data_IF_113090610278
#
_entry.id   IF_113090610278
#
_cell.length_a   1.000
_cell.length_b   1.000
_cell.length_c   1.000
_cell.angle_alpha   90.00
_cell.angle_beta   90.00
_cell.angle_gamma   90.00
#
_symmetry.space_group_name_H-M   'P 1'
#
loop_
_entity.id
_entity.type
_entity.pdbx_description
1 polymer ?
#
# COMPACT_ATOMS: atom_id res chain seq x y z
N UNK A 1 -10.19 4.15 20.18
CA UNK A 1 -11.35 3.82 19.57
C UNK A 1 -11.91 2.94 20.07
N UNK A 2 -13.39 3.26 20.55
CA UNK A 2 -13.61 1.92 21.06
C UNK A 2 -14.76 1.05 20.38
N UNK A 3 -14.24 -0.24 20.10
CA UNK A 3 -14.53 -0.98 18.93
C UNK A 3 -16.13 -1.73 19.38
N UNK A 4 -16.83 -0.75 19.08
CA UNK A 4 -18.18 -1.20 19.70
C UNK A 4 -19.05 -2.37 18.33
N UNK A 5 -18.81 -3.94 18.41
CA UNK A 5 -19.58 -4.78 18.01
C UNK A 5 -21.14 -4.52 18.09
N UNK A 6 -21.89 -4.16 17.37
CA UNK A 6 -22.99 -3.64 17.53
C UNK A 6 -23.58 -4.36 16.01
N UNK A 7 -24.71 -5.39 16.61
CA UNK A 7 -25.08 -6.05 15.44
C UNK A 7 -25.69 -4.19 14.51
N UNK A 8 -25.74 -4.80 13.19
CA UNK A 8 -25.22 -3.96 11.60
C UNK A 8 -27.04 -3.48 11.41
N UNK A 9 -27.88 -4.39 11.64
CA UNK A 9 -29.02 -3.86 11.50
C UNK A 9 -30.08 -2.80 12.91
N UNK A 10 -29.47 -3.45 14.19
CA UNK A 10 -29.97 -2.51 15.16
C UNK A 10 -29.41 -1.45 14.82
N UNK A 11 -28.04 -0.93 14.58
CA UNK A 11 -27.09 0.42 14.43
C UNK A 11 -27.81 1.05 13.40
N UNK A 12 -27.96 0.23 12.61
CA UNK A 12 -28.50 0.92 11.18
C UNK A 12 -30.31 1.60 11.31
N UNK A 13 -31.05 0.65 11.97
CA UNK A 13 -32.34 1.23 12.08
C UNK A 13 -32.44 2.25 13.18
N UNK A 14 -30.99 2.49 13.96
CA UNK A 14 -30.95 3.62 14.93
C UNK A 14 -30.49 5.02 14.38
N UNK A 15 -29.91 4.71 13.24
CA UNK A 15 -29.36 6.02 12.37
C UNK A 15 -30.50 6.50 11.66
N UNK A 16 -31.65 5.43 11.18
CA UNK A 16 -32.78 6.13 10.18
C UNK A 16 -33.65 6.25 11.04
N UNK A 17 -33.67 6.44 12.28
CA UNK A 17 -34.92 6.87 13.21
C UNK A 17 -35.13 8.54 13.13
N UNK A 18 -36.26 8.92 12.72
CA UNK A 18 -36.80 10.26 12.72
C UNK A 18 -36.19 11.05 13.88
N UNK A 19 -36.85 10.87 14.81
CA UNK A 19 -36.51 10.98 16.36
C UNK A 19 -35.52 11.17 17.06
N UNK A 20 -33.75 10.77 16.88
CA UNK A 20 -32.78 11.32 16.71
C UNK A 20 -32.06 11.50 15.89
N UNK A 21 -31.47 12.40 14.94
CA UNK A 21 -31.48 12.98 14.35
C UNK A 21 -29.77 13.29 14.63
N UNK A 22 -29.66 13.50 15.82
CA UNK A 22 -28.26 13.86 16.36
C UNK A 22 -27.33 12.96 16.39
N UNK A 23 -28.13 11.64 15.99
CA UNK A 23 -27.13 10.51 15.97
C UNK A 23 -26.48 10.29 14.67
N UNK A 24 -26.96 10.03 13.61
CA UNK A 24 -26.56 9.73 12.31
C UNK A 24 -25.21 11.18 12.49
N UNK A 25 -25.72 12.31 12.35
CA UNK A 25 -25.15 13.65 12.07
C UNK A 25 -23.61 12.99 13.01
N UNK A 26 -23.47 12.63 14.44
CA UNK A 26 -22.50 12.35 15.37
C UNK A 26 -21.22 11.61 14.12
N UNK A 27 -21.85 10.38 13.43
CA UNK A 27 -21.06 9.43 12.81
C UNK A 27 -20.28 10.28 12.11
N UNK A 28 -18.51 9.88 12.19
CA UNK A 28 -17.29 10.46 11.47
C UNK A 28 -16.86 8.69 10.56
N UNK A 29 -16.93 7.98 11.33
CA UNK A 29 -16.05 7.37 10.53
C UNK A 29 -17.67 5.72 10.30
N UNK A 30 -17.74 4.70 9.30
CA UNK A 30 -18.38 3.86 9.27
C UNK A 30 -17.61 2.86 8.65
N UNK A 31 -18.07 1.56 9.14
CA UNK A 31 -17.32 0.36 8.78
C UNK A 31 -18.27 -0.66 8.75
N UNK A 32 -18.56 -1.49 7.79
CA UNK A 32 -18.99 -2.66 7.89
C UNK A 32 -18.56 -3.77 6.93
N UNK A 33 -18.44 -4.96 7.65
CA UNK A 33 -17.53 -6.04 7.23
C UNK A 33 -18.35 -7.49 7.44
N UNK A 34 -19.08 -7.45 6.37
CA UNK A 34 -20.48 -8.57 5.97
C UNK A 34 -20.06 -9.44 4.72
N UNK A 35 -20.26 -10.56 4.65
CA UNK A 35 -20.07 -11.61 3.16
C UNK A 35 -21.05 -11.45 2.50
N UNK A 36 -22.63 -11.76 2.94
CA UNK A 36 -23.97 -11.70 2.13
C UNK A 36 -24.63 -11.09 3.22
N UNK A 37 -25.21 -9.95 2.74
CA UNK A 37 -25.97 -8.77 3.48
C UNK A 37 -27.13 -8.47 2.38
N UNK A 38 -27.86 -8.97 2.27
CA UNK A 38 -29.37 -8.89 1.83
C UNK A 38 -30.43 -7.94 2.40
N UNK A 39 -29.98 -8.45 3.18
CA UNK A 39 -31.39 -7.57 4.55
C UNK A 39 -31.50 -6.28 5.03
N UNK A 40 -29.72 -6.26 4.85
CA UNK A 40 -29.30 -4.51 5.01
C UNK A 40 -28.89 -3.31 4.16
N UNK A 41 -29.45 -4.18 2.66
CA UNK A 41 -28.47 -3.37 1.90
C UNK A 41 -29.87 -1.76 1.87
N UNK A 42 -31.12 -2.24 2.17
CA UNK A 42 -32.19 -0.73 1.92
C UNK A 42 -31.61 -0.18 3.26
N UNK A 43 -31.76 -0.52 4.23
CA UNK A 43 -30.93 -0.09 5.51
C UNK A 43 -30.10 1.06 5.16
N UNK A 44 -29.10 0.17 4.42
CA UNK A 44 -27.44 1.33 4.16
C UNK A 44 -28.17 2.04 3.49
N UNK A 45 -28.59 2.30 2.32
CA UNK A 45 -29.20 3.23 1.22
C UNK A 45 -30.28 4.14 2.09
N UNK A 46 -31.32 4.01 2.92
CA UNK A 46 -31.49 4.97 3.70
C UNK A 46 -30.72 5.68 5.08
N UNK A 47 -29.70 4.97 5.21
CA UNK A 47 -28.89 5.55 6.39
C UNK A 47 -27.99 6.72 5.88
N UNK A 48 -26.97 6.14 5.02
CA UNK A 48 -25.79 6.66 4.38
C UNK A 48 -25.91 8.17 4.33
N UNK A 49 -27.97 8.93 3.50
CA UNK A 49 -27.58 10.31 3.40
C UNK A 49 -27.81 11.29 4.65
N UNK A 50 -27.86 10.30 5.66
CA UNK A 50 -28.59 10.98 7.03
C UNK A 50 -27.11 10.95 7.87
N UNK A 51 -25.58 10.23 7.33
CA UNK A 51 -24.51 10.58 8.02
C UNK A 51 -24.16 11.75 7.59
N UNK A 52 -24.22 12.66 7.09
CA UNK A 52 -24.06 14.41 7.35
C UNK A 52 -22.07 14.69 7.38
N UNK A 53 -21.62 13.74 8.42
CA UNK A 53 -20.62 14.46 8.57
C UNK A 53 -19.26 12.99 8.58
N UNK A 54 -20.08 12.45 7.61
CA UNK A 54 -19.20 10.97 7.78
C UNK A 54 -17.71 11.27 6.52
N UNK A 55 -17.04 11.19 6.98
CA UNK A 55 -15.46 11.47 6.53
C UNK A 55 -15.07 10.21 6.06
N UNK A 56 -15.15 8.77 6.94
CA UNK A 56 -14.64 7.68 6.49
C UNK A 56 -15.29 6.61 6.16
N UNK A 57 -15.33 5.86 5.11
CA UNK A 57 -16.30 4.34 5.03
C UNK A 57 -15.14 3.59 4.95
N UNK A 58 -15.30 2.70 5.51
CA UNK A 58 -15.19 1.05 5.44
C UNK A 58 -15.82 -0.14 4.74
N UNK A 59 -16.01 -0.85 3.46
CA UNK A 59 -16.88 -1.28 2.96
C UNK A 59 -16.11 -2.70 2.50
N UNK A 60 -16.32 -3.80 3.27
CA UNK A 60 -15.68 -5.21 2.69
C UNK A 60 -17.35 -6.22 2.56
N UNK A 61 -17.48 -6.59 1.52
CA UNK A 61 -18.70 -7.40 1.20
C UNK A 61 -18.93 -7.85 -0.54
N UNK A 62 -19.48 -9.09 -0.20
CA UNK A 62 -19.69 -9.84 -1.06
C UNK A 62 -21.06 -9.41 -1.87
N UNK A 63 -22.10 -8.70 -1.27
CA UNK A 63 -23.09 -8.45 -1.69
C UNK A 63 -23.04 -6.69 -2.81
N UNK A 64 -22.64 -6.74 -3.73
CA UNK A 64 -22.67 -5.86 -4.50
C UNK A 64 -23.80 -4.74 -4.45
N UNK A 65 -25.05 -4.49 -3.84
CA UNK A 65 -25.58 -3.71 -3.94
C UNK A 65 -25.46 -3.03 -2.50
N UNK A 66 -24.68 -3.45 -1.71
CA UNK A 66 -23.87 -2.67 -0.57
C UNK A 66 -23.86 -1.35 -1.48
N UNK A 67 -23.17 -1.40 -2.38
CA UNK A 67 -21.88 -0.65 -3.00
C UNK A 67 -23.00 1.00 -3.51
N UNK A 68 -24.29 0.76 -4.31
CA UNK A 68 -24.79 1.30 -4.02
C UNK A 68 -25.25 2.67 -3.28
N UNK A 69 -25.10 2.00 -2.22
CA UNK A 69 -25.31 3.42 -0.63
C UNK A 69 -24.77 4.31 -1.28
N UNK A 70 -23.30 4.02 -1.17
CA UNK A 70 -22.32 5.28 -1.60
C UNK A 70 -22.59 5.99 -3.04
N UNK A 71 -23.30 5.98 -3.60
CA UNK A 71 -23.84 7.00 -4.32
C UNK A 71 -24.80 7.78 -3.93
N UNK A 72 -25.26 7.18 -2.76
CA UNK A 72 -26.26 8.65 -1.53
C UNK A 72 -25.54 9.42 -0.59
N UNK A 73 -24.19 8.56 -0.89
CA UNK A 73 -22.77 9.12 0.48
C UNK A 73 -22.65 10.71 0.66
N UNK A 74 -23.12 11.24 1.40
CA UNK A 74 -21.91 12.53 1.33
C UNK A 74 -21.03 12.89 0.66
N UNK A 75 -20.89 13.88 -0.01
CA UNK A 75 -20.05 14.43 -0.76
C UNK A 75 -18.53 14.95 -0.12
N UNK A 76 -18.77 15.09 1.41
CA UNK A 76 -17.54 14.85 2.62
C UNK A 76 -16.90 14.15 2.72
N UNK A 77 -16.88 12.57 2.17
CA UNK A 77 -16.12 11.60 2.25
C UNK A 77 -14.54 12.33 2.01
N UNK A 78 -13.78 11.27 2.69
CA UNK A 78 -12.39 11.91 2.41
C UNK A 78 -11.44 10.56 2.46
N UNK A 79 -12.01 9.32 3.28
CA UNK A 79 -11.57 8.15 3.21
C UNK A 79 -12.71 7.28 2.65
N UNK A 80 -11.83 6.05 1.81
CA UNK A 80 -12.49 5.02 1.22
C UNK A 80 -12.26 3.59 0.81
N UNK A 81 -12.25 2.62 2.06
CA UNK A 81 -11.75 1.35 1.69
C UNK A 81 -13.23 0.70 1.46
N UNK A 82 -12.69 -0.11 0.33
CA UNK A 82 -14.02 -1.27 -0.50
C UNK A 82 -12.95 -2.14 -0.76
N UNK A 83 -13.81 -3.39 -0.58
CA UNK A 83 -13.85 -4.63 -1.06
C UNK A 83 -14.79 -6.05 -0.89
N UNK A 84 -13.90 -7.13 -1.33
CA UNK A 84 -15.08 -8.38 -1.63
C UNK A 84 -14.95 -8.98 -2.58
N UNK A 85 -15.49 -10.57 -2.83
CA UNK A 85 -15.31 -11.01 -3.83
C UNK A 85 -15.72 -10.93 -5.10
N UNK A 86 -16.30 -9.41 -5.66
CA UNK A 86 -17.51 -8.90 -6.65
C UNK A 86 -17.01 -7.43 -6.60
N UNK A 87 -16.57 -7.16 -7.81
CA UNK A 87 -16.45 -5.65 -8.13
C UNK A 87 -18.13 -5.32 -8.50
N UNK A 88 -18.55 -4.08 -8.22
CA UNK A 88 -19.62 -3.36 -8.25
C UNK A 88 -19.23 -3.11 -9.50
N UNK A 89 -20.85 -2.89 -10.53
CA UNK A 89 -20.51 -2.07 -11.28
C UNK A 89 -21.20 -0.62 -11.24
N UNK A 90 -21.58 -0.30 -10.61
CA UNK A 90 -22.04 1.31 -9.80
C UNK A 90 -21.07 1.92 -9.26
N UNK A 91 -19.58 0.90 -9.10
CA UNK A 91 -18.50 1.71 -7.98
C UNK A 91 -17.86 2.40 -8.56
N UNK A 92 -17.99 2.50 -9.72
CA UNK A 92 -17.16 3.49 -11.05
C UNK A 92 -18.15 5.05 -10.90
N UNK A 93 -19.13 5.34 -10.42
CA UNK A 93 -20.43 6.43 -10.31
C UNK A 93 -20.54 6.81 -8.98
N UNK A 94 -20.08 5.67 -8.09
CA UNK A 94 -19.77 6.48 -6.50
C UNK A 94 -18.79 6.92 -6.54
N UNK A 95 -17.72 6.68 -6.73
CA UNK A 95 -16.61 7.51 -6.58
C UNK A 95 -16.46 9.08 -7.39
N UNK A 96 -17.42 8.83 -8.83
CA UNK A 96 -17.34 10.24 -9.19
C UNK A 96 -17.75 11.48 -8.54
N UNK A 97 -18.84 11.18 -7.75
CA UNK A 97 -19.42 11.95 -6.93
C UNK A 97 -18.85 12.48 -5.22
N UNK A 98 -17.64 11.41 -5.37
CA UNK A 98 -16.85 11.98 -4.22
C UNK A 98 -15.31 13.06 -4.24
N UNK A 99 -16.21 14.12 -4.80
CA UNK A 99 -15.18 15.29 -4.96
C UNK A 99 -14.14 15.21 -4.04
N UNK A 100 -14.37 15.11 -2.95
CA UNK A 100 -13.34 15.40 -1.50
C UNK A 100 -12.15 14.21 -1.28
N UNK A 101 -12.72 13.38 -2.10
CA UNK A 101 -11.46 12.03 -2.05
C UNK A 101 -10.01 12.10 -2.00
N UNK A 102 -9.68 11.80 -0.35
CA UNK A 102 -8.19 12.11 -0.13
C UNK A 102 -7.65 10.42 -0.15
N UNK A 103 -8.34 9.68 0.41
CA UNK A 103 -7.26 8.48 0.17
C UNK A 103 -8.35 7.28 -0.17
N UNK A 104 -8.05 6.27 -1.20
CA UNK A 104 -8.68 5.46 -1.78
C UNK A 104 -8.34 4.10 -1.42
N UNK A 105 -8.84 2.61 -1.30
CA UNK A 105 -8.36 1.60 -1.07
C UNK A 105 -9.50 0.91 -1.41
N UNK A 106 -8.96 -0.25 -2.34
CA UNK A 106 -9.76 -1.47 -3.20
C UNK A 106 -8.84 -2.43 -3.28
N UNK A 107 -10.04 -3.51 -2.69
CA UNK A 107 -9.33 -4.82 -2.21
C UNK A 107 -10.79 -5.81 -3.08
N UNK A 108 -10.76 -6.12 -3.97
CA UNK A 108 -12.01 -7.00 -4.75
C UNK A 108 -11.09 -8.09 -4.97
N UNK A 109 -11.43 -9.42 -4.93
CA UNK A 109 -10.81 -10.98 -5.40
C UNK A 109 -11.29 -10.82 -7.04
N UNK A 110 -10.45 -11.79 -7.69
CA UNK A 110 -10.51 -11.97 -9.24
C UNK A 110 -11.54 -12.84 -9.26
N UNK A 111 -12.17 -13.77 -7.92
CA UNK A 111 -12.78 -15.38 -8.37
C UNK A 111 -14.02 -14.62 -8.56
N UNK A 112 -14.36 -13.54 -8.97
CA UNK A 112 -16.07 -13.77 -9.46
C UNK A 112 -16.05 -12.94 -11.32
N UNK A 113 -14.88 -12.71 -11.62
CA UNK A 113 -14.54 -12.05 -12.89
C UNK A 113 -14.32 -13.31 -14.25
N UNK A 114 -13.52 -14.27 -13.31
CA UNK A 114 -12.98 -15.75 -14.18
C UNK A 114 -14.24 -16.58 -15.23
N UNK A 115 -15.43 -16.09 -14.83
CA UNK A 115 -16.53 -17.03 -15.48
C UNK A 115 -16.98 -17.46 -16.78
N UNK A 116 -16.11 -16.59 -17.35
CA UNK A 116 -15.87 -16.36 -19.08
C UNK A 116 -14.36 -16.58 -19.15
N UNK A 117 -14.02 -17.74 -19.49
CA UNK A 117 -13.01 -18.50 -19.70
C UNK A 117 -11.72 -17.47 -20.71
N UNK A 118 -12.24 -16.34 -21.01
CA UNK A 118 -11.15 -15.10 -21.97
C UNK A 118 -10.38 -14.46 -20.80
N UNK A 119 -9.21 -14.25 -21.58
CA UNK A 119 -7.61 -13.57 -20.99
C UNK A 119 -7.65 -12.16 -20.06
N UNK A 120 -7.23 -12.73 -18.97
CA UNK A 120 -6.73 -11.58 -18.15
C UNK A 120 -8.34 -10.46 -17.65
N UNK A 121 -8.68 -10.38 -17.44
CA UNK A 121 -9.74 -9.20 -16.94
C UNK A 121 -9.60 -8.77 -16.16
N UNK A 122 -8.52 -7.28 -16.53
CA UNK A 122 -8.37 -6.02 -15.90
C UNK A 122 -9.71 -5.30 -15.69
N UNK A 123 -9.53 -4.62 -14.17
CA UNK A 123 -10.77 -3.69 -13.75
C UNK A 123 -10.38 -2.22 -14.09
N UNK A 124 -10.94 -1.48 -15.48
CA UNK A 124 -10.87 -0.24 -15.88
C UNK A 124 -11.35 0.74 -15.25
N UNK A 125 -10.51 1.03 -13.90
CA UNK A 125 -10.56 2.12 -13.07
C UNK A 125 -9.95 3.15 -13.22
N UNK A 126 -11.22 4.27 -13.31
CA UNK A 126 -11.09 5.81 -13.98
C UNK A 126 -10.33 5.78 -15.20
N UNK A 127 -10.61 4.67 -16.31
CA UNK A 127 -10.60 4.71 -17.13
C UNK A 127 -11.74 5.43 -18.36
N UNK A 128 -12.36 6.11 -17.79
CA UNK A 128 -13.26 7.06 -18.57
C UNK A 128 -12.78 8.35 -18.96
N UNK A 129 -11.54 8.70 -17.62
CA UNK A 129 -12.09 10.60 -17.94
C UNK A 129 -12.18 10.75 -16.93
N UNK A 130 -12.30 10.06 -15.34
CA UNK A 130 -13.04 10.75 -14.42
C UNK A 130 -12.10 11.36 -13.50
N UNK A 131 -11.87 12.41 -13.15
CA UNK A 131 -10.93 12.98 -12.28
C UNK A 131 -11.13 13.11 -10.49
N UNK A 132 -10.42 12.13 -10.21
CA UNK A 132 -10.10 12.34 -8.46
C UNK A 132 -9.29 14.07 -8.02
N UNK A 133 -9.50 15.01 -8.10
CA UNK A 133 -7.89 15.79 -8.36
C UNK A 133 -7.59 16.04 -6.93
N UNK A 134 -8.38 15.46 -5.52
CA UNK A 134 -7.65 15.91 -4.49
C UNK A 134 -7.26 14.14 -3.40
N UNK A 135 -7.15 13.31 -4.51
CA UNK A 135 -6.84 12.12 -4.28
C UNK A 135 -4.91 11.87 -3.92
N UNK A 136 -4.51 11.74 -2.80
CA UNK A 136 -3.42 11.43 -2.41
C UNK A 136 -2.55 10.22 -2.19
N UNK A 137 -3.58 9.33 -1.46
CA UNK A 137 -3.30 7.79 -1.14
C UNK A 137 -3.71 7.05 -2.00
N UNK A 138 -3.47 5.79 -2.85
CA UNK A 138 -3.68 5.08 -3.11
C UNK A 138 -3.45 3.79 -3.45
N UNK A 139 -3.95 2.42 -2.94
CA UNK A 139 -4.03 1.42 -2.61
C UNK A 139 -4.71 0.59 -3.74
N UNK A 140 -4.02 -0.34 -4.44
CA UNK A 140 -4.24 -1.16 -5.44
C UNK A 140 -3.59 -2.29 -5.21
N UNK A 141 -4.55 -3.20 -6.10
CA UNK A 141 -4.31 -4.67 -6.13
C UNK A 141 -3.85 -5.12 -7.79
N UNK A 142 -2.49 -4.73 -8.14
CA UNK A 142 -1.75 -4.44 -9.57
C UNK A 142 -2.62 -5.91 -10.16
N UNK A 143 -2.52 -6.48 -9.90
CA UNK A 143 -3.56 -7.79 -10.45
C UNK A 143 -4.52 -7.58 -11.05
N UNK A 144 -5.37 -6.29 -10.38
CA UNK A 144 -7.05 -6.27 -10.79
C UNK A 144 -6.91 -5.16 -11.56
N UNK A 145 -6.54 -3.75 -10.74
CA UNK A 145 -6.19 -2.86 -11.10
C UNK A 145 -4.58 -2.11 -12.01
N UNK A 146 -4.32 -2.70 -12.72
CA UNK A 146 -2.95 -2.32 -13.50
C UNK A 146 -2.70 -0.43 -13.47
N UNK A 147 -1.42 -0.33 -12.36
CA UNK A 147 -1.34 1.17 -13.20
C UNK A 147 -1.65 1.89 -14.12
N UNK A 148 -0.81 1.00 -15.34
CA UNK A 148 -0.94 1.55 -16.35
C UNK A 148 -2.13 1.91 -17.41
N UNK A 149 -3.50 1.47 -16.71
CA UNK A 149 -4.78 1.29 -17.30
C UNK A 149 -5.19 3.25 -16.41
N UNK A 150 -4.41 3.49 -15.24
CA UNK A 150 -4.70 5.16 -15.36
C UNK A 150 -4.52 5.90 -16.73
N UNK A 151 -5.09 6.55 -16.45
CA UNK A 151 -5.41 8.03 -17.75
C UNK A 151 -4.49 9.18 -17.32
N UNK A 152 -4.68 9.34 -15.71
CA UNK A 152 -4.30 10.53 -15.28
C UNK A 152 -3.11 10.72 -14.01
N UNK A 153 -2.26 11.06 -14.31
CA UNK A 153 -1.60 11.59 -13.57
C UNK A 153 -1.55 12.54 -12.26
N UNK A 154 -2.73 11.52 -11.00
CA UNK A 154 -2.97 12.71 -9.76
C UNK A 154 -2.06 13.00 -9.21
N UNK A 155 -2.31 14.03 -8.40
CA UNK A 155 -0.90 14.01 -7.52
C UNK A 155 -1.30 13.34 -6.01
N UNK A 156 -0.73 11.61 -6.49
CA UNK A 156 -0.56 10.96 -5.73
C UNK A 156 0.95 10.79 -4.82
N UNK A 157 0.44 11.11 -3.45
CA UNK A 157 1.94 11.22 -2.83
C UNK A 157 2.16 9.92 -1.96
N UNK A 158 1.47 9.22 -2.02
CA UNK A 158 1.68 7.57 -0.99
C UNK A 158 0.91 6.57 -2.15
N UNK A 159 1.41 5.70 -2.63
CA UNK A 159 1.07 4.49 -3.57
C UNK A 159 1.78 3.46 -2.97
N UNK A 160 0.04 2.80 -2.34
CA UNK A 160 0.40 1.13 -2.16
C UNK A 160 0.17 -0.08 -3.28
N UNK A 161 1.27 -0.71 -3.70
CA UNK A 161 1.07 -1.78 -4.59
C UNK A 161 0.73 -3.30 -3.66
N UNK A 162 -0.42 -3.89 -4.34
CA UNK A 162 -0.37 -5.15 -3.99
C UNK A 162 -0.32 -6.02 -5.02
N UNK A 163 0.35 -6.93 -4.89
CA UNK A 163 1.01 -8.60 -6.08
C UNK A 163 1.27 -8.09 -6.55
N UNK A 164 2.31 -6.80 -7.11
CA UNK A 164 2.82 -5.75 -8.32
C UNK A 164 3.45 -6.86 -8.93
N UNK A 165 3.63 -7.05 -10.90
CA UNK A 165 4.73 -7.13 -11.40
C UNK A 165 5.76 -6.36 -11.68
N UNK A 166 6.86 -6.52 -11.89
CA UNK A 166 7.65 -5.86 -12.01
C UNK A 166 7.47 -4.66 -12.84
N UNK A 167 6.36 -4.59 -14.26
CA UNK A 167 6.10 -3.85 -14.73
C UNK A 167 4.72 -3.07 -14.44
N UNK A 168 4.50 -3.14 -13.53
CA UNK A 168 3.06 -2.37 -12.67
C UNK A 168 3.94 -1.60 -12.01
N UNK A 169 4.97 -1.66 -11.73
CA UNK A 169 5.69 -0.85 -10.65
C UNK A 169 6.35 0.16 -11.36
N UNK A 170 7.07 -0.51 -12.56
CA UNK A 170 7.92 0.38 -14.14
C UNK A 170 6.75 1.83 -13.88
N UNK A 171 5.36 0.95 -14.49
CA UNK A 171 4.68 1.86 -15.60
C UNK A 171 3.64 2.85 -14.04
N UNK A 172 3.78 2.27 -12.70
CA UNK A 172 3.07 3.37 -11.60
C UNK A 172 4.34 4.51 -11.13
N UNK A 173 6.23 4.33 -11.70
CA UNK A 173 6.85 5.09 -10.98
C UNK A 173 7.04 5.84 -12.16
N UNK A 174 6.79 5.88 -13.59
CA UNK A 174 6.78 6.67 -14.56
C UNK A 174 5.27 7.84 -14.70
N UNK A 175 4.07 7.30 -14.16
CA UNK A 175 3.43 8.21 -13.91
C UNK A 175 2.85 9.03 -12.78
N UNK A 176 3.75 8.31 -11.48
CA UNK A 176 3.64 9.30 -10.12
C UNK A 176 4.80 9.88 -10.05
N UNK A 177 5.78 9.71 -11.23
CA UNK A 177 7.29 10.78 -10.99
C UNK A 177 7.59 11.47 -10.25
N UNK A 178 6.76 12.77 -10.03
CA UNK A 178 6.82 14.14 -9.85
C UNK A 178 6.20 14.06 -8.68
N UNK A 179 5.55 13.26 -8.22
CA UNK A 179 4.86 13.53 -6.83
C UNK A 179 4.52 12.43 -6.17
N UNK A 180 5.41 11.31 -5.89
CA UNK A 180 5.45 10.20 -5.16
C UNK A 180 6.38 10.46 -3.96
N UNK A 181 5.79 10.01 -2.53
CA UNK A 181 6.49 10.27 -1.15
C UNK A 181 6.50 9.01 -0.58
N UNK A 182 6.04 8.12 -0.90
CA UNK A 182 5.88 7.14 -0.39
C UNK A 182 5.00 5.79 -0.90
N UNK A 183 5.95 4.97 -1.67
CA UNK A 183 5.90 3.99 -2.08
C UNK A 183 6.25 2.46 -1.08
N UNK A 184 5.14 1.60 -1.36
CA UNK A 184 5.08 0.16 -0.21
C UNK A 184 4.25 -0.39 -1.86
N UNK A 185 5.35 -2.03 -1.81
CA UNK A 185 5.29 -2.52 -2.75
C UNK A 185 4.96 -4.00 -2.15
N UNK A 186 3.70 -5.01 -2.19
CA UNK A 186 3.43 -6.01 -1.24
C UNK A 186 3.54 -7.05 -2.33
N UNK A 187 4.37 -8.11 -1.84
CA UNK A 187 4.46 -9.31 -3.28
C UNK A 187 4.60 -9.11 -4.46
N UNK A 188 5.61 -8.56 -4.31
CA UNK A 188 6.24 -8.83 -5.45
C UNK A 188 6.41 -9.99 -6.39
N UNK A 189 5.81 -9.87 -7.45
CA UNK A 189 6.05 -11.10 -8.38
C UNK A 189 7.25 -10.93 -9.25
N UNK A 190 7.79 -11.67 -9.62
CA UNK A 190 9.02 -11.65 -10.49
C UNK A 190 8.95 -12.58 -11.68
N UNK A 191 8.74 -12.57 -12.83
CA UNK A 191 9.02 -13.15 -13.69
C UNK A 191 10.10 -14.66 -13.58
N UNK A 192 9.48 -15.81 -13.50
CA UNK A 192 10.48 -16.50 -13.53
C UNK A 192 12.11 -17.14 -14.25
N UNK A 193 12.29 -15.83 -15.04
CA UNK A 193 13.44 -15.60 -15.00
C UNK A 193 14.43 -14.91 -14.81
N UNK A 194 13.72 -13.47 -13.67
CA UNK A 194 14.46 -12.98 -13.86
C UNK A 194 14.82 -12.87 -12.00
N UNK A 195 14.44 -13.70 -11.43
CA UNK A 195 14.57 -13.95 -9.56
C UNK A 195 15.88 -13.88 -8.87
N UNK A 196 17.23 -13.38 -9.87
CA UNK A 196 18.73 -13.72 -9.76
C UNK A 196 19.13 -12.35 -8.79
N UNK A 197 18.29 -10.80 -9.62
CA UNK A 197 18.73 -9.55 -9.65
C UNK A 197 17.75 -8.57 -8.95
N UNK A 198 16.97 -9.28 -8.13
CA UNK A 198 15.52 -8.31 -8.25
C UNK A 198 15.13 -8.03 -6.76
N UNK A 199 15.79 -8.82 -5.68
CA UNK A 199 15.25 -9.22 -4.69
C UNK A 199 15.83 -8.34 -3.47
N UNK A 200 16.54 -6.96 -4.16
CA UNK A 200 17.14 -5.88 -3.24
C UNK A 200 15.64 -4.68 -3.03
N UNK A 201 15.25 -4.45 -2.35
CA UNK A 201 14.16 -3.44 -2.25
C UNK A 201 14.70 -2.34 -3.01
N UNK A 202 16.00 -1.65 -3.34
CA UNK A 202 16.28 -0.38 -4.00
C UNK A 202 16.23 -1.24 -5.86
N UNK A 203 15.98 -1.90 -6.20
CA UNK A 203 15.91 -2.62 -7.58
C UNK A 203 15.14 -2.13 -7.85
N UNK A 204 13.54 -1.94 -6.74
CA UNK A 204 12.05 -1.58 -7.47
C UNK A 204 12.31 -0.05 -8.18
N UNK A 205 13.93 0.70 -7.60
CA UNK A 205 13.60 2.13 -8.16
C UNK A 205 14.40 2.19 -9.64
N UNK A 206 14.93 1.03 -9.83
CA UNK A 206 15.87 0.93 -11.19
C UNK A 206 15.17 1.79 -12.34
N UNK A 207 16.14 3.07 -13.00
CA UNK A 207 15.68 3.72 -14.28
C UNK A 207 14.10 4.58 -14.39
N UNK A 208 14.13 4.69 -12.69
CA UNK A 208 13.15 5.51 -12.58
C UNK A 208 13.31 7.27 -11.99
N UNK A 209 13.05 8.06 -12.29
CA UNK A 209 13.27 9.66 -11.43
C UNK A 209 12.48 10.11 -10.25
N UNK A 210 12.33 9.97 -9.27
CA UNK A 210 11.50 9.78 -8.00
C UNK A 210 12.24 10.96 -6.77
N UNK A 211 12.30 12.43 -7.79
CA UNK A 211 12.61 13.18 -7.03
C UNK A 211 12.13 13.51 -5.47
N UNK A 212 11.14 12.94 -4.68
CA UNK A 212 10.80 13.73 -3.66
C UNK A 212 10.28 12.16 -2.56
N UNK A 213 10.39 10.91 -3.68
CA UNK A 213 9.86 9.71 -2.92
C UNK A 213 11.48 9.68 -1.76
N UNK A 214 10.81 9.89 -0.58
CA UNK A 214 10.95 9.81 0.94
C UNK A 214 11.44 8.31 1.81
N UNK A 215 10.11 7.50 1.51
CA UNK A 215 10.09 5.88 2.24
C UNK A 215 9.75 5.35 0.63
N UNK A 216 10.23 3.76 0.95
CA UNK A 216 10.29 2.51 0.42
C UNK A 216 9.83 1.26 1.21
N UNK A 217 8.70 0.96 0.99
CA UNK A 217 8.73 -0.53 1.82
C UNK A 217 8.33 -1.60 1.17
N UNK A 218 9.09 -2.57 0.85
CA UNK A 218 8.62 -3.43 -0.15
C UNK A 218 9.22 -5.21 0.47
N UNK A 219 8.30 -6.11 0.34
CA UNK A 219 7.87 -7.01 0.28
C UNK A 219 7.73 -7.80 -1.07
N UNK A 220 9.31 -8.95 -1.41
CA UNK A 220 9.46 -9.71 -2.45
C UNK A 220 8.49 -11.42 -1.83
N UNK A 221 7.65 -11.59 -2.80
CA UNK A 221 6.91 -12.87 -2.73
C UNK A 221 7.80 -13.83 -3.47
N UNK A 222 8.01 -14.73 -2.32
CA UNK A 222 9.08 -16.07 -2.78
C UNK A 222 8.29 -16.92 -3.76
N UNK A 223 9.43 -17.05 -5.37
CA UNK A 223 8.71 -17.78 -6.11
C UNK A 223 8.93 -19.52 -4.90
N UNK A 224 8.44 -20.08 -4.67
CA UNK A 224 8.63 -21.39 -3.95
C UNK A 224 8.88 -22.48 -4.59
N UNK A 225 9.16 -22.52 -6.14
CA UNK A 225 10.10 -23.61 -6.71
C UNK A 225 11.35 -23.24 -6.86
N UNK A 226 12.19 -22.22 -7.02
CA UNK A 226 13.29 -21.62 -7.04
C UNK A 226 14.18 -21.78 -6.11
N UNK A 227 15.33 -22.87 -6.26
CA UNK A 227 15.90 -22.39 -4.51
C UNK A 227 16.70 -21.07 -4.55
N UNK A 228 16.85 -20.42 -3.47
CA UNK A 228 17.58 -19.42 -3.65
C UNK A 228 19.06 -20.21 -3.48
N UNK A 229 19.73 -19.66 -4.99
CA UNK A 229 21.40 -20.47 -4.52
C UNK A 229 21.93 -18.95 -4.17
N UNK A 230 22.66 -19.25 -3.24
CA UNK A 230 23.31 -18.44 -2.22
C UNK A 230 24.85 -17.37 -3.10
N UNK A 231 25.07 -18.57 -4.57
CA UNK A 231 25.99 -17.88 -5.53
C UNK A 231 25.35 -16.31 -6.29
N UNK A 232 24.39 -16.11 -6.37
CA UNK A 232 23.91 -15.34 -6.83
C UNK A 232 23.60 -13.85 -6.49
N UNK A 233 23.51 -13.56 -5.11
CA UNK A 233 22.85 -12.55 -4.42
C UNK A 233 24.10 -11.59 -4.80
N UNK A 234 24.23 -11.04 -5.87
CA UNK A 234 24.94 -9.55 -6.04
C UNK A 234 24.50 -8.67 -5.89
N UNK A 235 25.07 -7.83 -4.64
CA UNK A 235 24.54 -6.35 -4.17
C UNK A 235 25.55 -5.32 -5.31
N UNK A 236 25.10 -5.37 -6.57
CA UNK A 236 25.23 -4.91 -7.73
C UNK A 236 25.10 -3.37 -7.23
N UNK A 237 26.55 -2.97 -6.90
CA UNK A 237 26.94 -1.48 -6.78
C UNK A 237 26.18 -0.87 -8.03
N UNK A 238 25.69 -0.88 -9.13
CA UNK A 238 25.08 0.09 -10.25
C UNK A 238 24.22 0.83 -9.46
N UNK A 239 23.20 -0.52 -9.72
CA UNK A 239 21.75 -0.10 -8.88
C UNK A 239 21.77 0.98 -7.80
N UNK A 240 22.59 0.96 -6.98
CA UNK A 240 22.54 1.62 -5.62
C UNK A 240 23.59 3.06 -5.85
N UNK A 241 24.48 2.97 -6.50
CA UNK A 241 24.67 4.15 -7.20
C UNK A 241 24.07 5.28 -8.05
N UNK A 242 22.96 4.65 -8.67
CA UNK A 242 22.55 5.42 -9.06
C UNK A 242 21.25 6.39 -8.45
N UNK A 243 20.69 5.67 -7.32
CA UNK A 243 19.96 5.64 -6.30
C UNK A 243 19.89 7.82 -5.65
N UNK A 244 21.27 8.30 -5.64
CA UNK A 244 21.27 9.71 -5.31
C UNK A 244 20.86 10.23 -6.15
N UNK A 245 21.28 9.63 -7.54
CA UNK A 245 20.65 10.77 -8.40
C UNK A 245 18.95 10.51 -8.86
N UNK A 246 18.60 9.52 -8.94
CA UNK A 246 17.06 8.80 -9.16
C UNK A 246 16.50 9.36 -8.22
N UNK A 247 16.67 9.66 -6.84
CA UNK A 247 15.92 9.18 -5.36
C UNK A 247 16.45 10.37 -4.54
N UNK A 248 17.01 11.40 -4.88
CA UNK A 248 17.58 12.13 -3.84
C UNK A 248 16.92 12.44 -2.41
N UNK A 249 15.74 12.37 -2.28
CA UNK A 249 14.78 12.44 -1.19
C UNK A 249 15.08 10.97 -0.34
N UNK A 250 15.41 9.88 -0.69
CA UNK A 250 15.05 8.93 -0.21
C UNK A 250 15.97 8.52 1.18
N UNK A 251 15.16 8.58 2.17
CA UNK A 251 15.25 8.48 3.64
C UNK A 251 15.58 7.10 4.42
N UNK A 252 14.47 6.49 3.66
CA UNK A 252 13.90 5.44 4.39
C UNK A 252 13.30 4.30 3.68
N UNK A 253 14.02 2.97 4.04
CA UNK A 253 13.83 1.66 3.17
C UNK A 253 12.85 0.56 4.35
N UNK A 254 11.82 -0.04 4.07
CA UNK A 254 11.66 -1.14 5.22
C UNK A 254 11.37 -2.50 4.14
N UNK A 255 12.31 -3.49 4.51
CA UNK A 255 12.24 -4.19 3.66
C UNK A 255 11.75 -5.24 4.29
N UNK A 256 10.66 -5.75 4.35
CA UNK A 256 9.67 -7.37 4.55
C UNK A 256 10.56 -8.35 3.74
N UNK A 257 11.25 -9.44 5.15
CA UNK A 257 11.21 -10.64 4.05
C UNK A 257 10.57 -11.84 4.83
N UNK A 258 11.05 -12.96 3.88
CA UNK A 258 10.76 -14.12 4.74
C UNK A 258 11.96 -15.33 5.23
N UNK A 259 11.24 -16.50 5.58
CA UNK A 259 12.49 -17.23 6.30
C UNK A 259 13.23 -17.15 5.31
N UNK A 260 13.64 -17.61 4.05
CA UNK A 260 14.19 -18.43 2.83
C UNK A 260 15.40 -17.00 2.52
N UNK A 261 14.89 -16.08 2.46
CA UNK A 261 15.33 -14.21 2.00
C UNK A 261 16.33 -14.16 3.27
N UNK A 262 15.64 -14.09 4.02
CA UNK A 262 16.57 -14.33 5.62
C UNK A 262 17.90 -14.75 5.69
N UNK A 263 17.83 -15.96 5.55
CA UNK A 263 19.03 -17.46 5.49
C UNK A 263 19.78 -16.77 4.11
N UNK A 264 19.24 -16.14 3.63
CA UNK A 264 20.22 -15.58 2.21
C UNK A 264 21.03 -14.36 2.83
N UNK A 265 20.50 -13.50 3.53
CA UNK A 265 21.21 -12.69 4.04
C UNK A 265 21.62 -12.44 4.77
N UNK A 266 21.49 -13.23 5.99
CA UNK A 266 22.02 -13.52 7.49
C UNK A 266 22.88 -14.75 7.10
N UNK A 267 22.74 -15.97 6.29
CA UNK A 267 23.40 -17.19 6.73
C UNK A 267 24.76 -17.05 6.54
N UNK A 268 25.27 -17.64 7.30
CA UNK A 268 27.11 -17.80 7.34
C UNK A 268 27.32 -18.64 6.31
N UNK A 269 27.53 -17.57 5.16
CA UNK A 269 28.22 -18.36 4.13
C UNK A 269 29.47 -19.31 4.56
N UNK A 270 29.47 -20.24 3.80
CA UNK A 270 30.60 -21.20 4.27
C UNK A 270 32.07 -20.73 4.32
N UNK A 271 32.62 -19.67 4.88
CA UNK A 271 33.79 -19.17 4.77
C UNK A 271 33.83 -17.52 5.83
N UNK A 272 34.61 -16.74 6.25
CA UNK A 272 34.47 -15.83 7.11
C UNK A 272 34.04 -14.34 6.50
N UNK A 273 32.89 -14.67 5.49
CA UNK A 273 32.66 -13.19 5.09
C UNK A 273 31.70 -12.83 5.43
N UNK A 274 31.80 -11.24 5.19
CA UNK A 274 30.67 -10.27 5.56
C UNK A 274 29.17 -10.28 5.15
N UNK A 275 27.99 -10.69 6.13
CA UNK A 275 27.02 -11.19 5.66
C UNK A 275 26.21 -9.97 4.66
N UNK A 276 25.69 -10.75 3.08
CA UNK A 276 25.62 -9.79 2.05
C UNK A 276 24.48 -8.50 2.95
N UNK A 277 24.10 -8.60 3.94
CA UNK A 277 23.01 -7.43 4.22
C UNK A 277 24.09 -6.61 4.67
N UNK A 278 24.83 -6.57 5.72
CA UNK A 278 25.84 -5.19 5.58
C UNK A 278 26.43 -4.95 4.69
N UNK A 279 26.98 -5.67 3.41
CA UNK A 279 27.55 -5.12 2.50
C UNK A 279 26.30 -4.01 1.74
N UNK A 280 25.24 -4.75 1.65
CA UNK A 280 23.96 -3.67 1.08
C UNK A 280 23.56 -2.39 1.72
N UNK A 281 23.35 -2.82 3.57
CA UNK A 281 23.31 -1.17 4.06
C UNK A 281 24.91 -0.12 4.05
N UNK A 282 25.88 -1.43 4.03
CA UNK A 282 27.11 0.06 3.95
C UNK A 282 26.97 0.66 2.57
N UNK A 283 26.77 0.04 1.15
CA UNK A 283 26.24 0.53 0.08
C UNK A 283 25.74 1.96 -0.24
N UNK A 284 24.26 1.52 0.90
CA UNK A 284 23.27 2.62 0.69
C UNK A 284 23.30 4.04 1.28
N UNK A 285 24.13 3.89 2.96
CA UNK A 285 24.79 4.82 3.75
C UNK A 285 25.80 5.45 3.21
N UNK A 286 26.79 4.92 2.29
CA UNK A 286 27.80 5.49 1.58
C UNK A 286 27.12 6.24 0.43
N UNK A 287 26.27 5.82 -0.42
CA UNK A 287 26.38 6.20 -1.85
C UNK A 287 25.06 7.62 -1.60
N UNK A 288 24.43 7.25 -0.30
CA UNK A 288 23.12 8.21 -0.24
C UNK A 288 23.14 8.96 1.00
N UNK A 289 23.94 10.17 1.06
CA UNK A 289 23.71 10.63 2.16
C UNK A 289 22.66 11.45 2.83
N UNK A 290 21.31 11.61 2.40
CA UNK A 290 20.21 11.77 3.31
C UNK A 290 19.45 10.81 3.81
N UNK A 291 20.49 9.57 3.65
CA UNK A 291 19.45 8.38 3.95
C UNK A 291 19.29 7.90 5.69
N UNK A 292 18.45 7.65 6.45
CA UNK A 292 18.60 7.81 7.76
C UNK A 292 18.83 6.14 8.33
N UNK A 293 17.79 5.87 7.61
CA UNK A 293 17.45 4.25 7.91
C UNK A 293 16.92 2.99 7.22
N UNK A 294 17.56 2.21 7.58
CA UNK A 294 17.43 0.76 6.88
C UNK A 294 16.62 -0.32 7.50
N UNK A 295 15.38 -0.48 8.00
CA UNK A 295 14.65 -1.45 8.60
C UNK A 295 14.29 -2.66 7.66
N UNK A 296 14.69 -3.92 8.13
CA UNK A 296 14.58 -5.20 7.85
C UNK A 296 13.81 -6.29 9.09
N UNK A 297 12.18 -6.52 8.76
CA UNK A 297 12.22 -7.65 9.57
C UNK A 297 11.41 -8.66 8.80
N UNK A 298 10.99 -10.05 9.90
CA UNK A 298 10.92 -11.10 9.12
C UNK A 298 9.59 -11.46 9.33
N UNK A 299 8.21 -11.40 8.00
CA UNK A 299 6.80 -11.71 8.35
C UNK A 299 6.86 -12.80 9.83
N UNK A 300 5.94 -12.56 10.72
CA UNK A 300 5.85 -13.54 11.73
C UNK A 300 4.89 -14.19 10.75
N UNK A 301 4.71 -15.69 10.90
CA UNK A 301 4.36 -16.71 10.39
C UNK A 301 2.66 -17.15 11.50
N UNK A 302 2.70 -16.15 12.22
CA UNK A 302 1.50 -16.03 13.34
C UNK A 302 1.18 -14.46 12.85
N UNK A 303 -0.06 -14.45 12.89
CA UNK A 303 -0.82 -13.44 12.65
C UNK A 303 -0.56 -12.40 13.80
N UNK A 304 -0.30 -11.85 14.10
CA UNK A 304 0.16 -10.39 14.77
C UNK A 304 -1.16 -10.15 15.34
N UNK A 305 -1.60 -9.77 16.36
CA UNK A 305 -3.21 -8.60 16.97
C UNK A 305 -3.06 -7.19 16.36
N UNK A 306 -4.49 -7.11 15.79
CA UNK A 306 -4.09 -5.73 14.96
C UNK A 306 -3.53 -4.82 15.81
N UNK A 307 -3.09 -4.24 15.23
CA UNK A 307 -2.52 -2.81 16.05
C UNK A 307 -0.85 -2.67 16.44
N UNK A 308 -0.01 -4.16 16.44
CA UNK A 308 0.79 -4.76 16.80
C UNK A 308 2.32 -4.28 16.06
N UNK A 309 3.30 -3.90 16.12
CA UNK A 309 4.34 -3.33 15.13
C UNK A 309 5.10 -4.43 14.80
N UNK A 310 5.41 -4.56 13.49
CA UNK A 310 6.71 -5.52 13.72
C UNK A 310 7.73 -4.98 14.58
N UNK A 311 8.76 -6.18 14.85
CA UNK A 311 9.81 -6.18 15.65
C UNK A 311 11.20 -6.52 14.48
N UNK A 312 12.04 -5.99 14.39
CA UNK A 312 13.02 -6.44 13.10
C UNK A 312 14.30 -5.34 14.04
N UNK A 313 15.11 -5.89 12.89
CA UNK A 313 16.72 -4.94 12.73
C UNK A 313 16.79 -3.82 11.85
N UNK A 314 17.05 -2.13 13.04
CA UNK A 314 17.45 -1.13 12.19
C UNK A 314 18.41 -0.74 12.18
N UNK A 315 19.09 -0.27 10.71
CA UNK A 315 20.47 0.30 10.65
C UNK A 315 20.39 1.93 10.47
N UNK A 316 20.95 2.57 10.82
CA UNK A 316 21.25 4.32 10.75
C UNK A 316 22.71 4.55 10.66
N UNK A 317 22.92 5.53 10.23
CA UNK A 317 24.46 5.85 9.75
C UNK A 317 25.22 5.70 10.88
N UNK A 318 24.52 5.72 12.35
CA UNK A 318 25.42 6.07 13.22
C UNK A 318 26.26 4.33 14.01
N UNK A 319 24.83 3.46 13.39
CA UNK A 319 25.30 1.85 13.52
C UNK A 319 25.71 0.77 12.59
N UNK A 320 26.10 1.85 11.11
CA UNK A 320 25.86 0.82 10.31
C UNK A 320 27.11 0.03 10.09
N UNK A 321 28.44 0.24 10.52
CA UNK A 321 29.44 -0.43 10.35
C UNK A 321 29.46 -1.12 11.90
N UNK A 322 28.26 -1.49 12.42
CA UNK A 322 28.23 -2.14 13.57
C UNK A 322 27.86 -3.64 13.55
N UNK A 323 28.75 -4.61 13.86
CA UNK A 323 28.34 -5.92 13.56
C UNK A 323 26.64 -6.50 13.74
N UNK A 324 26.33 -5.69 14.71
CA UNK A 324 24.80 -5.92 15.08
C UNK A 324 23.84 -4.47 14.72
N UNK A 325 22.54 -4.93 14.27
CA UNK A 325 21.50 -3.85 14.56
C UNK A 325 21.09 -3.68 15.29
N UNK A 326 20.49 -2.50 15.37
CA UNK A 326 19.47 -2.05 17.02
C UNK A 326 18.28 -2.83 16.39
N UNK A 327 17.63 -3.31 17.43
CA UNK A 327 16.27 -3.82 17.42
C UNK A 327 15.16 -3.21 18.07
N UNK A 328 14.35 -2.95 17.47
CA UNK A 328 13.07 -1.61 18.08
C UNK A 328 11.79 -2.89 16.72
N UNK A 329 10.96 -1.64 17.30
CA UNK A 329 9.54 -1.87 16.59
C UNK A 329 9.84 -0.89 15.69
N UNK A 330 9.32 -1.84 14.50
CA UNK A 330 9.04 -0.82 13.06
C UNK A 330 7.68 0.10 12.86
N UNK A 331 7.72 1.44 13.10
CA UNK A 331 6.46 2.24 13.35
C UNK A 331 6.68 2.42 11.57
N UNK A 332 6.03 2.10 10.59
CA UNK A 332 6.12 2.34 9.41
C UNK A 332 4.68 3.69 8.94
N UNK A 333 3.84 3.80 10.07
CA UNK A 333 2.93 4.93 10.33
C UNK A 333 3.39 6.44 10.47
N UNK A 334 4.10 6.29 11.46
CA UNK A 334 5.10 7.34 12.08
C UNK A 334 6.13 8.08 11.21
N UNK A 335 6.82 6.89 10.77
CA UNK A 335 8.13 7.40 9.43
C UNK A 335 7.47 7.78 8.23
N UNK A 336 6.42 7.22 7.59
CA UNK A 336 5.73 8.14 6.77
C UNK A 336 4.88 9.33 6.85
N UNK A 337 5.01 9.46 8.10
CA UNK A 337 4.22 10.63 8.51
C UNK A 337 5.57 11.65 8.29
N UNK A 338 6.35 11.32 9.03
CA UNK A 338 7.77 12.32 9.18
C UNK A 338 8.19 12.43 7.41
N UNK A 339 8.21 11.44 6.74
CA UNK A 339 8.68 11.39 5.65
C UNK A 339 7.63 12.46 4.49
N UNK A 340 6.30 12.60 4.79
CA UNK A 340 5.29 13.43 4.25
C UNK A 340 5.47 15.13 5.23
N UNK A 341 5.89 15.01 6.03
CA UNK A 341 6.29 16.44 6.63
C UNK A 341 7.16 17.21 5.60
N UNK A 342 8.50 16.50 5.68
CA UNK A 342 9.43 16.73 5.31
C UNK A 342 9.53 17.09 4.13
N UNK A 343 8.86 16.61 3.54
CA UNK A 343 8.83 16.79 1.43
C UNK A 343 8.01 18.07 1.80
N UNK A 344 6.60 18.60 2.72
CA UNK A 344 5.88 19.63 2.90
C UNK A 344 6.66 21.01 3.23
N UNK A 345 7.63 20.54 4.33
CA UNK A 345 8.50 21.94 4.72
C UNK A 345 9.58 22.12 3.46
N UNK A 346 10.33 21.36 2.51
CA UNK A 346 10.86 21.92 1.63
C UNK A 346 10.20 22.54 0.74
N UNK A 347 9.00 22.25 0.39
CA UNK A 347 8.41 22.98 -0.60
C UNK A 347 7.51 24.28 -0.26
N UNK A 348 7.52 24.42 1.01
CA UNK A 348 7.38 26.03 1.88
C UNK A 348 8.47 27.08 1.55
N UNK A 349 9.58 26.40 1.70
CA UNK A 349 10.78 27.06 1.84
C UNK A 349 11.47 27.82 0.14
N UNK A 350 10.95 26.88 -0.59
CA UNK A 350 11.48 27.16 -2.09
C UNK A 350 9.42 28.45 -2.58
#
# INVERSE_FOLDING_TARGET
MLDYSIDAEDYLRSVVQPDKPHRAAAVRIFGLDIAEADTVVQLLKSAMPKMTNLHRVYLMSDTVELFEALLEAPPQLRILEVGGSNYPPCFHDALFRQSHLESLRIQFDASGVSATGDEDVYIHLLSDGALLPNIKRLTLDANLFRPSLLKYAFPITCLTLSSPSTEDIHDALKLFSQTLVSLVAYGVTHPSQVVHRSCLPTSLLRDAYLPKLSILHAFFEPDWIVPYSLEHLHVDGMVIRALRGSCPALRTVIWEIDGPLRQLLYGEQAGSGVAPIHIYMRKVFETHPTFVRLAVYERARVFLPSGTLPYGNIWTRANKDAENADRDFIDFSKWQAEALACTFALAAAE
#
